data_IF_950469739962
#
_entry.id   IF_950469739962
#
_cell.length_a   1.000
_cell.length_b   1.000
_cell.length_c   1.000
_cell.angle_alpha   90.00
_cell.angle_beta   90.00
_cell.angle_gamma   90.00
#
_symmetry.space_group_name_H-M   'P 1'
#
loop_
_entity.id
_entity.type
_entity.pdbx_description
1 polymer ?
#
# COMPACT_ATOMS: atom_id res chain seq x y z
N UNK A 1 7.05 1.80 -13.77
CA UNK A 1 7.16 0.03 -13.03
C UNK A 1 8.21 0.01 -12.67
N UNK A 2 8.45 -0.70 -11.47
CA UNK A 2 9.93 -0.59 -10.39
C UNK A 2 9.79 -1.52 -9.60
N UNK A 3 11.07 -2.02 -9.24
CA UNK A 3 11.30 -3.05 -8.25
C UNK A 3 12.27 -2.57 -6.96
N UNK A 4 12.07 -3.38 -6.39
CA UNK A 4 13.12 -3.58 -4.79
C UNK A 4 13.65 -5.10 -4.92
N UNK A 5 15.24 -4.66 -3.92
CA UNK A 5 15.25 -5.79 -3.63
C UNK A 5 16.40 -5.86 -2.35
N UNK A 6 16.50 -6.85 -1.52
CA UNK A 6 16.81 -6.36 -0.19
C UNK A 6 16.23 -7.90 1.07
N UNK A 7 17.56 -8.00 1.50
CA UNK A 7 17.74 -9.14 2.52
C UNK A 7 16.96 -8.68 3.76
N UNK A 8 16.51 -10.02 4.28
CA UNK A 8 15.64 -9.93 5.46
C UNK A 8 16.36 -10.09 7.00
N UNK A 9 17.43 -10.28 6.37
CA UNK A 9 18.61 -10.91 7.76
C UNK A 9 18.73 -10.35 8.86
N UNK A 10 19.01 -8.81 8.62
CA UNK A 10 19.28 -8.15 9.54
C UNK A 10 17.36 -7.83 10.23
N UNK A 11 16.95 -7.81 9.76
CA UNK A 11 15.16 -7.55 9.76
C UNK A 11 14.20 -8.81 10.76
N UNK A 12 14.96 -9.66 10.94
CA UNK A 12 14.38 -11.12 11.08
C UNK A 12 15.03 -11.19 12.61
N UNK A 13 15.65 -10.65 13.24
CA UNK A 13 16.39 -10.56 14.63
C UNK A 13 15.23 -10.14 15.79
N UNK A 14 14.44 -11.54 16.51
CA UNK A 14 13.71 -11.33 17.45
C UNK A 14 14.59 -10.57 18.95
N UNK A 15 15.89 -10.53 18.61
CA UNK A 15 16.10 -9.87 20.04
C UNK A 15 15.96 -8.50 20.24
N UNK A 16 15.80 -7.89 19.05
CA UNK A 16 15.57 -6.08 18.99
C UNK A 16 14.43 -5.67 19.65
N UNK A 17 14.36 -4.68 20.79
CA UNK A 17 13.09 -4.22 21.20
C UNK A 17 12.14 -4.26 20.43
N UNK A 18 12.03 -3.49 19.47
CA UNK A 18 11.19 -3.73 18.30
C UNK A 18 11.49 -4.54 17.08
N UNK A 19 11.20 -5.96 17.11
CA UNK A 19 11.84 -6.62 15.62
C UNK A 19 11.17 -6.53 14.63
N UNK A 20 11.84 -5.82 13.53
CA UNK A 20 11.44 -5.36 11.98
C UNK A 20 10.44 -6.62 11.47
N UNK A 21 10.37 -7.95 11.76
CA UNK A 21 10.02 -9.06 11.24
C UNK A 21 10.28 -9.47 9.62
N UNK A 22 11.20 -9.36 9.19
CA UNK A 22 11.44 -9.36 8.15
C UNK A 22 11.17 -8.34 7.06
N UNK A 23 10.73 -7.07 8.01
CA UNK A 23 10.56 -5.38 6.91
C UNK A 23 11.21 -4.09 8.04
N UNK A 24 11.29 -3.37 7.10
CA UNK A 24 11.77 -2.03 7.99
C UNK A 24 11.28 -0.88 7.06
N UNK A 25 12.02 0.61 7.73
CA UNK A 25 11.61 1.94 6.77
C UNK A 25 11.91 2.13 5.51
N UNK A 26 12.61 1.38 5.20
CA UNK A 26 13.86 1.69 3.86
C UNK A 26 13.38 0.29 3.19
N UNK A 27 12.68 -1.04 2.89
CA UNK A 27 12.04 -1.85 3.04
C UNK A 27 11.12 -2.41 3.15
N UNK A 28 9.88 -1.92 2.88
CA UNK A 28 8.27 -1.90 3.03
C UNK A 28 7.68 -3.44 2.79
N UNK A 29 8.75 -3.80 2.33
CA UNK A 29 7.96 -5.40 1.44
C UNK A 29 8.28 -6.53 2.38
N UNK A 30 7.40 -7.12 2.38
CA UNK A 30 7.87 -8.88 2.68
C UNK A 30 8.69 -9.70 2.12
N UNK A 31 9.78 -10.16 2.37
CA UNK A 31 10.74 -11.13 1.84
C UNK A 31 11.95 -10.34 1.44
N UNK A 32 12.08 -11.01 -0.15
CA UNK A 32 13.59 -10.27 -0.36
C UNK A 32 13.29 -8.80 -1.69
N UNK A 33 12.04 -9.11 -2.03
CA UNK A 33 11.66 -8.52 -3.28
C UNK A 33 10.00 -8.31 -3.16
N UNK A 34 10.27 -7.18 -3.69
CA UNK A 34 8.47 -5.97 -4.38
C UNK A 34 8.63 -5.82 -6.15
N UNK A 35 7.49 -5.60 -6.70
CA UNK A 35 7.42 -4.87 -7.97
C UNK A 35 6.66 -4.06 -7.40
N UNK A 36 6.43 -2.89 -7.80
CA UNK A 36 5.09 -1.28 -8.42
C UNK A 36 4.74 -0.96 -9.15
N UNK A 37 3.43 -0.71 -9.59
CA UNK A 37 3.59 0.11 -11.02
C UNK A 37 2.41 0.73 -10.98
N UNK A 38 2.46 1.63 -11.84
CA UNK A 38 1.18 2.57 -12.00
C UNK A 38 1.12 3.24 -12.87
N UNK A 39 0.37 3.54 -13.63
CA UNK A 39 -0.44 4.50 -14.35
C UNK A 39 -1.11 5.98 -14.55
N UNK A 40 -1.02 6.91 -15.02
CA UNK A 40 -2.56 7.75 -14.88
C UNK A 40 -2.71 7.90 -16.40
N UNK A 41 -3.68 7.77 -16.24
CA UNK A 41 -4.51 8.33 -17.63
C UNK A 41 -5.94 9.65 -17.52
N UNK A 42 -5.28 10.28 -18.50
CA UNK A 42 -5.75 12.04 -18.39
C UNK A 42 -7.23 11.76 -19.12
N UNK A 43 -8.46 11.66 -18.80
CA UNK A 43 -9.80 12.10 -19.99
C UNK A 43 -10.13 12.96 -20.55
N UNK A 44 -9.53 14.10 -19.65
CA UNK A 44 -9.65 15.47 -20.28
C UNK A 44 -8.81 16.57 -19.39
N UNK A 45 -8.82 17.89 -19.52
CA UNK A 45 -8.53 19.31 -18.67
C UNK A 45 -8.66 18.53 -17.33
N UNK A 46 -9.95 18.55 -17.27
CA UNK A 46 -10.51 18.29 -15.87
C UNK A 46 -10.83 17.05 -14.97
N UNK A 47 -9.90 15.89 -15.74
CA UNK A 47 -10.66 14.99 -14.98
C UNK A 47 -9.15 13.53 -15.79
N UNK A 48 -8.84 12.81 -14.10
CA UNK A 48 -7.60 11.75 -14.66
C UNK A 48 -7.91 10.58 -13.70
N UNK A 49 -7.50 9.09 -14.29
CA UNK A 49 -7.84 8.26 -13.77
C UNK A 49 -6.24 7.72 -12.84
N UNK A 50 -5.88 7.08 -11.55
CA UNK A 50 -4.68 6.98 -11.04
C UNK A 50 -5.12 5.40 -11.12
N UNK A 51 -4.26 4.84 -11.55
CA UNK A 51 -4.61 2.82 -10.85
C UNK A 51 -2.61 2.75 -10.14
N UNK A 52 -2.80 1.84 -9.39
CA UNK A 52 -1.26 1.16 -9.05
C UNK A 52 -2.03 -0.59 -8.85
N UNK A 53 -1.27 -1.17 -8.62
CA UNK A 53 -0.79 -2.30 -8.05
C UNK A 53 1.11 -2.34 -7.41
N UNK A 54 0.93 -3.46 -6.22
CA UNK A 54 1.78 -3.90 -5.99
C UNK A 54 2.36 -5.33 -5.33
N UNK A 55 2.92 -6.18 -5.05
CA UNK A 55 3.15 -7.03 -5.24
C UNK A 55 4.58 -7.25 -4.56
N UNK A 56 4.77 -8.34 -3.40
CA UNK A 56 5.94 -8.74 -2.78
C UNK A 56 6.16 -10.53 -2.72
N UNK A 57 7.45 -11.05 -2.19
CA UNK A 57 7.42 -12.51 -2.08
C UNK A 57 6.93 -12.85 -1.09
N UNK A 58 6.18 -12.06 -0.11
CA UNK A 58 5.09 -12.51 0.69
C UNK A 58 4.13 -12.37 0.29
N UNK A 59 3.58 -12.30 -1.05
CA UNK A 59 2.49 -12.46 -1.82
C UNK A 59 1.42 -11.94 -1.27
N UNK A 60 1.65 -10.43 -0.57
CA UNK A 60 0.84 -9.65 -0.30
C UNK A 60 0.80 -8.67 -2.08
N UNK A 61 -0.48 -8.27 -2.26
CA UNK A 61 -0.91 -8.04 -3.18
C UNK A 61 -1.87 -6.55 -3.03
N UNK A 62 -1.26 -5.21 -3.08
CA UNK A 62 -1.97 -4.23 -3.23
C UNK A 62 -2.63 -3.08 -4.89
N UNK A 63 -3.79 -2.87 -4.08
CA UNK A 63 -4.37 -2.58 -5.95
C UNK A 63 -5.15 -0.88 -5.99
N UNK A 64 -4.64 0.34 -6.14
CA UNK A 64 -5.51 1.25 -5.45
C UNK A 64 -5.87 1.68 -6.71
N UNK A 65 -6.72 2.48 -6.74
CA UNK A 65 -7.43 3.38 -8.00
C UNK A 65 -8.21 4.55 -7.21
N UNK A 66 -7.67 5.75 -7.99
CA UNK A 66 -8.61 6.73 -7.66
C UNK A 66 -8.57 7.49 -9.12
N UNK A 67 -9.98 8.30 -9.61
CA UNK A 67 -10.40 9.54 -10.11
C UNK A 67 -10.32 10.95 -9.33
N UNK A 68 -9.66 11.82 -9.67
CA UNK A 68 -9.10 13.30 -9.69
C UNK A 68 -9.92 13.99 -10.23
N UNK A 69 -11.24 14.75 -9.78
CA UNK A 69 -11.78 15.56 -11.12
C UNK A 69 -12.18 17.05 -10.33
N UNK A 70 -11.40 18.20 -11.25
CA UNK A 70 -10.94 19.56 -10.75
C UNK A 70 -12.74 20.01 -11.62
N UNK A 71 -13.18 20.14 -10.20
CA UNK A 71 -14.76 20.96 -10.13
C UNK A 71 -14.47 21.82 -10.93
N UNK A 72 -13.85 22.87 -10.32
CA UNK A 72 -13.67 24.74 -10.92
C UNK A 72 -11.99 24.36 -10.49
N UNK A 73 -11.29 25.76 -11.50
CA UNK A 73 -9.84 26.02 -10.55
C UNK A 73 -9.70 25.59 -9.76
N UNK A 74 -8.74 25.23 -9.51
CA UNK A 74 -8.15 25.31 -7.65
C UNK A 74 -8.91 24.41 -6.70
N UNK A 75 -10.12 23.51 -7.20
CA UNK A 75 -10.95 22.83 -6.19
C UNK A 75 -10.94 21.31 -6.91
N UNK A 76 -10.25 20.58 -6.37
CA UNK A 76 -10.27 18.75 -6.61
C UNK A 76 -10.73 18.25 -5.96
N UNK A 77 -11.58 17.05 -6.78
CA UNK A 77 -12.49 15.88 -6.02
C UNK A 77 -11.65 14.77 -6.16
N UNK A 78 -10.48 13.87 -5.01
CA UNK A 78 -10.09 12.81 -5.40
C UNK A 78 -11.23 11.51 -4.53
N UNK A 79 -11.54 10.62 -5.10
CA UNK A 79 -12.02 9.35 -4.81
C UNK A 79 -11.29 8.27 -5.40
N UNK A 80 -10.68 7.49 -3.96
CA UNK A 80 -10.03 6.77 -4.40
C UNK A 80 -10.44 5.38 -3.65
N UNK A 81 -10.25 3.91 -4.62
CA UNK A 81 -10.63 2.69 -3.68
C UNK A 81 -9.03 1.74 -3.46
N UNK A 82 -9.22 0.74 -2.54
CA UNK A 82 -7.85 0.31 -1.95
C UNK A 82 -8.83 -1.35 -2.55
N UNK A 83 -7.79 -1.86 -2.58
CA UNK A 83 -7.77 -3.37 -2.49
C UNK A 83 -6.69 -4.05 -1.45
N UNK A 84 -6.60 -4.83 -0.79
CA UNK A 84 -5.63 -5.62 -0.29
C UNK A 84 -5.71 -7.00 0.13
N UNK A 85 -4.51 -7.88 -0.31
CA UNK A 85 -4.39 -9.06 -0.12
C UNK A 85 -3.22 -9.52 1.13
N UNK A 86 -3.23 -9.60 2.07
CA UNK A 86 -2.22 -10.23 2.99
C UNK A 86 -2.16 -11.50 2.70
N UNK A 87 -0.65 -11.78 1.87
CA UNK A 87 -0.19 -13.31 1.55
C UNK A 87 -0.01 -14.01 2.76
N UNK A 88 0.64 -13.51 3.50
CA UNK A 88 1.37 -14.37 5.18
C UNK A 88 -0.23 -13.96 6.28
N UNK A 89 -1.69 -13.90 6.06
CA UNK A 89 -2.15 -13.12 7.07
C UNK A 89 -2.65 -14.56 8.18
N UNK A 90 -2.67 -15.38 7.47
CA UNK A 90 -2.52 -16.67 8.77
C UNK A 90 -1.32 -17.02 9.90
N UNK A 91 -0.33 -16.47 9.43
CA UNK A 91 1.23 -16.77 9.74
C UNK A 91 1.00 -15.71 11.07
N UNK A 92 1.11 -14.70 10.82
CA UNK A 92 1.00 -13.28 11.70
C UNK A 92 -0.17 -12.60 11.92
N UNK A 93 -1.12 -13.85 12.03
CA UNK A 93 -2.76 -13.48 12.57
C UNK A 93 -3.15 -12.95 13.93
N UNK A 94 -4.45 -12.96 14.18
CA UNK A 94 -5.14 -12.79 15.12
C UNK A 94 -4.40 -12.62 16.76
N UNK A 95 -3.67 -13.33 17.15
CA UNK A 95 -2.62 -13.39 18.16
C UNK A 95 -1.04 -12.75 18.26
N UNK A 96 -0.74 -12.31 17.02
CA UNK A 96 0.35 -11.12 16.94
C UNK A 96 0.01 -10.06 17.32
N UNK A 97 0.75 -9.02 17.76
CA UNK A 97 -0.03 -7.52 18.09
C UNK A 97 0.20 -6.87 16.57
N UNK A 98 -0.54 -6.71 16.08
CA UNK A 98 -0.50 -5.92 14.58
C UNK A 98 0.06 -5.05 14.43
N UNK A 99 0.67 -4.31 15.07
CA UNK A 99 1.63 -3.30 14.93
C UNK A 99 2.56 -3.62 13.90
N UNK A 100 3.04 -4.89 14.21
CA UNK A 100 4.31 -5.29 13.23
C UNK A 100 4.16 -5.56 11.60
N UNK A 101 3.11 -5.71 11.33
CA UNK A 101 2.95 -5.91 9.70
C UNK A 101 1.53 -5.72 8.64
N UNK A 102 1.01 -4.37 9.85
CA UNK A 102 -0.46 -4.28 9.71
C UNK A 102 0.02 -2.78 9.35
N UNK A 103 0.86 -1.75 8.84
CA UNK A 103 0.38 -0.41 8.58
C UNK A 103 -0.92 0.26 7.96
N UNK A 104 -1.77 -1.21 7.32
CA UNK A 104 -2.71 -0.52 6.85
C UNK A 104 -4.10 -0.53 7.52
N UNK A 105 -3.64 -1.02 9.14
CA UNK A 105 -5.19 -1.30 9.45
C UNK A 105 -5.88 -2.77 9.12
N UNK A 106 -5.71 -3.47 8.21
CA UNK A 106 -6.35 -4.20 7.86
C UNK A 106 -7.05 -5.78 8.60
N UNK A 107 -7.86 -5.99 9.41
CA UNK A 107 -8.32 -6.94 10.18
C UNK A 107 -8.50 -8.15 9.39
N UNK A 108 -8.68 -8.40 7.98
CA UNK A 108 -8.49 -9.68 7.22
C UNK A 108 -7.44 -9.75 6.07
N UNK A 109 -7.34 -11.17 6.03
CA UNK A 109 -6.65 -11.25 4.54
C UNK A 109 -6.93 -10.96 3.10
N UNK A 110 -8.66 -10.52 3.32
CA UNK A 110 -8.84 -9.36 1.97
C UNK A 110 -9.73 -8.66 2.40
N UNK A 111 -8.99 -7.01 2.24
CA UNK A 111 -9.72 -5.90 3.19
C UNK A 111 -9.67 -5.18 1.55
N UNK A 112 -10.65 -4.41 1.52
CA UNK A 112 -11.09 -3.16 0.94
C UNK A 112 -11.17 -1.91 1.92
N UNK A 113 -10.66 -0.58 1.29
CA UNK A 113 -10.48 0.94 1.52
C UNK A 113 -11.03 1.70 1.07
N UNK A 114 -11.15 2.61 1.02
CA UNK A 114 -11.37 4.13 0.07
C UNK A 114 -11.04 5.20 0.63
N UNK A 115 -10.97 6.40 0.33
CA UNK A 115 -12.05 7.87 0.93
C UNK A 115 -11.90 8.83 -0.43
N UNK A 116 -12.66 9.57 0.07
CA UNK A 116 -12.98 11.20 -0.88
C UNK A 116 -12.41 11.70 -0.06
N UNK A 117 -11.63 12.93 -1.14
CA UNK A 117 -10.73 14.01 -0.73
C UNK A 117 -11.18 14.90 -1.37
N UNK A 118 -11.44 16.11 -0.45
CA UNK A 118 -11.52 17.67 -0.97
C UNK A 118 -10.28 18.48 -0.97
N UNK A 119 -9.87 19.20 -2.00
CA UNK A 119 -8.62 19.82 -1.93
C UNK A 119 -8.58 20.83 -2.72
N UNK A 120 -8.90 22.16 -2.15
CA UNK A 120 -8.93 23.54 -2.80
C UNK A 120 -7.58 23.93 -2.30
N UNK A 121 -6.90 24.69 -3.71
CA UNK A 121 -5.58 25.79 -3.83
C UNK A 121 -6.29 27.63 -3.75
N UNK A 122 -5.15 28.21 -3.13
CA UNK A 122 -5.66 29.65 -3.51
C UNK A 122 -4.75 30.44 -3.85
#
# INVERSE_FOLDING_TARGET
VMAGYGTDDNLSDPTWAIPGRGRGIYKQWGGNWAVWGGATYKFNEKTSLNAQVSYDEWKNLGIAANIAYDIVPGFTITTEVDYLHAGRFDEFGAASPAPALNWTGADKKNSVGGFVRFQRSF
#
